data_IF_753538292928
#
_entry.id   IF_753538292928
#
_cell.length_a   1.000
_cell.length_b   1.000
_cell.length_c   1.000
_cell.angle_alpha   90.00
_cell.angle_beta   90.00
_cell.angle_gamma   90.00
#
_symmetry.space_group_name_H-M   'P 1'
#
loop_
_entity.id
_entity.type
_entity.pdbx_description
1 polymer ?
#
# COMPACT_ATOMS: atom_id res chain seq x y z
N UNK A 1 11.59 -28.89 32.68
CA UNK A 1 10.42 -28.46 32.39
C UNK A 1 10.57 -28.15 30.69
N UNK A 2 10.70 -29.35 29.60
CA UNK A 2 11.07 -28.69 28.31
C UNK A 2 10.00 -28.02 27.71
N UNK A 3 10.18 -26.95 27.47
CA UNK A 3 9.64 -25.84 26.85
C UNK A 3 9.33 -26.45 25.19
N UNK A 4 8.44 -27.18 25.04
CA UNK A 4 7.97 -27.05 23.58
C UNK A 4 8.44 -26.13 22.69
N UNK A 5 9.43 -26.25 21.97
CA UNK A 5 9.44 -25.17 20.52
C UNK A 5 8.00 -24.88 19.96
N UNK A 6 7.64 -23.67 19.57
CA UNK A 6 6.71 -23.46 19.29
C UNK A 6 5.81 -24.11 17.62
N UNK A 7 5.32 -24.77 17.66
CA UNK A 7 5.30 -25.45 16.06
C UNK A 7 4.65 -24.52 15.14
N UNK A 8 5.35 -24.53 14.37
CA UNK A 8 5.29 -23.52 13.28
C UNK A 8 4.64 -23.60 12.20
N UNK A 9 3.75 -22.69 11.72
CA UNK A 9 2.13 -23.31 10.63
C UNK A 9 3.22 -23.15 9.70
N UNK A 10 2.70 -23.67 8.91
CA UNK A 10 2.61 -22.73 7.05
C UNK A 10 2.38 -23.00 6.30
N UNK A 11 1.49 -22.09 5.53
CA UNK A 11 0.86 -21.68 4.64
C UNK A 11 1.12 -21.45 3.32
N UNK A 12 0.89 -21.90 2.29
CA UNK A 12 1.77 -21.85 0.82
C UNK A 12 0.57 -21.41 -0.22
N UNK A 13 0.45 -20.75 -1.14
CA UNK A 13 -0.60 -20.50 -2.10
C UNK A 13 0.20 -20.32 -3.43
N UNK A 14 -0.15 -20.21 -4.68
CA UNK A 14 -0.14 -20.67 -6.01
C UNK A 14 -0.81 -19.39 -6.61
N UNK A 15 -0.39 -18.16 -6.71
CA UNK A 15 -1.62 -17.56 -7.81
C UNK A 15 -1.02 -17.06 -8.86
N UNK A 16 -2.12 -16.85 -9.85
CA UNK A 16 -1.97 -16.44 -11.39
C UNK A 16 -1.99 -14.86 -10.95
N UNK A 17 -0.95 -14.13 -11.75
CA UNK A 17 -1.24 -12.46 -11.34
C UNK A 17 -2.26 -12.40 -12.74
N UNK A 18 -3.21 -11.23 -12.18
CA UNK A 18 -4.50 -11.15 -13.31
C UNK A 18 -3.39 -9.72 -14.53
N UNK A 19 -2.94 -9.93 -15.78
CA UNK A 19 -2.91 -9.78 -16.90
C UNK A 19 -1.08 -9.45 -17.02
N UNK A 20 -0.28 -8.40 -17.55
CA UNK A 20 0.79 -8.25 -17.90
C UNK A 20 1.81 -8.41 -16.32
N UNK A 21 2.57 -9.05 -16.18
CA UNK A 21 3.12 -9.23 -14.73
C UNK A 21 4.59 -9.64 -14.46
N UNK A 22 5.51 -8.46 -13.35
CA UNK A 22 6.89 -9.22 -12.80
C UNK A 22 7.00 -8.36 -11.52
N UNK A 23 7.58 -9.89 -10.87
CA UNK A 23 7.85 -9.31 -9.58
C UNK A 23 8.02 -7.93 -9.44
N UNK A 24 7.54 -7.50 -8.24
CA UNK A 24 8.10 -6.25 -7.72
C UNK A 24 9.57 -5.62 -7.12
N UNK A 25 10.47 -4.52 -7.31
CA UNK A 25 11.42 -4.45 -6.48
C UNK A 25 11.02 -4.68 -4.81
N UNK A 26 12.25 -4.62 -4.17
CA UNK A 26 11.94 -5.06 -2.48
C UNK A 26 11.96 -3.80 -1.80
N UNK A 27 11.56 -2.58 -2.82
CA UNK A 27 11.73 -1.25 -2.08
C UNK A 27 12.91 -0.66 -1.69
N UNK A 28 13.28 0.49 -0.84
CA UNK A 28 14.11 1.32 -0.78
C UNK A 28 14.14 1.12 1.38
N UNK A 29 13.29 1.26 1.86
CA UNK A 29 12.74 1.17 2.96
C UNK A 29 13.49 -0.24 4.08
N UNK A 30 13.96 -0.95 3.12
CA UNK A 30 14.64 -2.44 3.89
C UNK A 30 13.57 -3.02 4.44
N UNK A 31 12.44 -2.67 4.59
CA UNK A 31 11.16 -3.72 5.30
C UNK A 31 11.11 -5.09 4.68
N UNK A 32 11.28 -5.35 3.19
CA UNK A 32 11.06 -6.39 2.36
C UNK A 32 12.80 -6.47 1.96
N UNK A 33 13.05 -7.65 1.75
CA UNK A 33 14.34 -7.95 0.95
C UNK A 33 14.34 -9.03 0.00
N UNK A 34 15.49 -8.49 -0.57
CA UNK A 34 15.14 -9.89 -1.54
C UNK A 34 16.29 -10.70 -1.23
N UNK A 35 15.90 -11.82 -1.28
CA UNK A 35 17.18 -12.97 -1.58
C UNK A 35 16.96 -14.03 -2.71
N UNK A 36 17.91 -13.60 -3.16
CA UNK A 36 17.71 -14.75 -4.83
C UNK A 36 16.80 -14.17 -5.91
N UNK A 37 15.52 -14.69 -6.36
CA UNK A 37 14.62 -14.68 -6.81
C UNK A 37 13.55 -14.19 -5.93
N UNK A 38 13.73 -14.99 -4.59
CA UNK A 38 12.64 -14.22 -3.45
C UNK A 38 12.60 -12.97 -2.43
N UNK A 39 11.54 -12.48 -2.43
CA UNK A 39 11.22 -11.36 -2.00
C UNK A 39 10.60 -12.10 -0.61
N UNK A 40 11.27 -11.33 0.45
CA UNK A 40 11.20 -11.81 2.03
C UNK A 40 10.56 -10.28 2.62
N UNK A 41 9.79 -10.92 3.27
CA UNK A 41 9.19 -9.34 4.37
C UNK A 41 8.84 -10.50 5.99
N UNK A 42 8.80 -9.45 7.02
CA UNK A 42 8.50 -9.73 8.33
C UNK A 42 7.37 -9.10 8.50
N UNK A 43 5.96 -9.33 8.87
CA UNK A 43 4.54 -8.94 8.95
C UNK A 43 4.45 -9.64 10.58
N UNK A 44 3.79 -8.96 11.41
CA UNK A 44 3.20 -8.57 12.73
C UNK A 44 1.37 -9.04 12.44
N UNK A 45 1.04 -10.00 12.37
CA UNK A 45 -0.50 -10.36 12.56
C UNK A 45 -0.89 -10.21 13.61
N UNK A 46 -1.75 -9.28 14.16
CA UNK A 46 -2.37 -9.46 15.44
C UNK A 46 -1.30 -9.51 16.66
N UNK A 47 -0.29 -8.66 16.40
CA UNK A 47 1.12 -9.07 17.43
C UNK A 47 2.29 -9.93 16.76
N UNK A 48 1.50 -11.04 16.49
CA UNK A 48 2.12 -12.20 15.62
C UNK A 48 3.16 -12.33 14.86
N UNK A 49 4.30 -12.39 15.25
CA UNK A 49 5.34 -12.58 13.88
C UNK A 49 5.22 -13.82 12.84
N UNK A 50 4.94 -12.93 11.66
CA UNK A 50 4.73 -14.24 10.18
C UNK A 50 6.02 -13.77 9.34
N UNK A 51 6.46 -14.77 9.26
CA UNK A 51 7.83 -14.48 8.06
C UNK A 51 7.24 -14.93 6.99
N UNK A 52 6.77 -14.02 5.80
CA UNK A 52 6.47 -14.09 4.43
C UNK A 52 7.24 -14.23 3.33
N UNK A 53 7.37 -15.18 2.36
CA UNK A 53 8.11 -15.24 1.05
C UNK A 53 7.30 -15.04 0.05
N UNK A 54 7.98 -14.52 -1.38
CA UNK A 54 7.43 -14.75 -2.30
C UNK A 54 8.17 -14.34 -3.82
N UNK A 55 8.17 -15.78 -4.44
CA UNK A 55 8.99 -15.41 -5.79
C UNK A 55 8.21 -16.70 -7.14
N UNK A 56 8.50 -16.10 -8.12
CA UNK A 56 8.07 -16.49 -9.62
C UNK A 56 8.15 -18.40 -9.41
N UNK A 57 7.08 -18.90 -10.07
CA UNK A 57 6.96 -20.47 -9.95
C UNK A 57 6.04 -20.88 -11.46
N UNK A 58 6.89 -20.78 -12.26
CA UNK A 58 6.43 -20.97 -13.89
C UNK A 58 5.03 -19.96 -14.10
N UNK A 59 5.22 -19.17 -14.09
CA UNK A 59 3.90 -18.11 -14.67
C UNK A 59 3.44 -17.66 -13.83
N UNK A 60 3.71 -18.40 -12.65
CA UNK A 60 2.52 -17.80 -10.92
C UNK A 60 3.50 -17.09 -9.97
N UNK A 61 2.95 -16.89 -9.18
CA UNK A 61 3.59 -16.29 -7.86
C UNK A 61 3.28 -16.98 -6.85
N UNK A 62 4.57 -17.76 -6.25
CA UNK A 62 4.53 -18.69 -4.87
C UNK A 62 4.71 -17.63 -4.16
N UNK A 63 3.61 -17.69 -2.60
CA UNK A 63 3.39 -17.09 -1.37
C UNK A 63 3.37 -18.20 -0.34
N UNK A 64 4.91 -17.84 0.10
CA UNK A 64 4.49 -18.84 1.80
C UNK A 64 4.68 -18.47 2.81
N UNK A 65 3.75 -18.53 3.95
CA UNK A 65 4.24 -17.81 5.40
C UNK A 65 4.41 -18.69 6.26
N UNK A 66 5.18 -18.31 6.85
CA UNK A 66 5.17 -19.01 8.81
C UNK A 66 5.28 -18.36 9.89
N UNK A 67 4.37 -18.35 10.52
CA UNK A 67 4.16 -18.05 11.84
C UNK A 67 3.50 -19.35 13.12
N UNK A 68 3.42 -18.78 14.17
CA UNK A 68 2.84 -19.69 15.29
C UNK A 68 1.03 -20.26 14.86
N UNK A 69 0.45 -19.60 14.34
CA UNK A 69 -0.73 -19.95 14.19
C UNK A 69 -0.92 -19.61 12.92
N UNK A 70 -2.18 -21.12 12.69
CA UNK A 70 -2.36 -20.79 11.09
C UNK A 70 -3.22 -19.69 10.35
N UNK A 71 -3.60 -18.54 11.29
CA UNK A 71 -4.42 -17.92 10.88
C UNK A 71 -3.86 -16.56 10.68
N UNK A 72 -2.66 -16.24 11.01
CA UNK A 72 -1.25 -15.34 11.46
C UNK A 72 -0.99 -15.74 9.93
N UNK A 73 -1.01 -16.77 9.52
CA UNK A 73 0.66 -17.14 8.33
C UNK A 73 -0.79 -17.00 6.96
N UNK A 74 -1.84 -17.23 7.33
CA UNK A 74 -2.99 -16.85 6.45
C UNK A 74 -3.59 -15.74 5.88
N UNK A 75 -3.25 -14.39 7.18
CA UNK A 75 -3.10 -13.31 6.71
C UNK A 75 -2.17 -12.51 6.22
N UNK A 76 -0.65 -13.00 6.49
CA UNK A 76 -0.12 -12.80 5.82
C UNK A 76 0.65 -13.08 4.24
N UNK A 77 0.00 -14.05 4.17
CA UNK A 77 -0.08 -14.38 2.96
C UNK A 77 -1.05 -13.48 1.98
N UNK A 78 -2.47 -13.33 2.63
CA UNK A 78 -3.17 -12.26 2.07
C UNK A 78 -2.42 -10.84 2.03
N UNK A 79 -1.81 -10.39 2.92
CA UNK A 79 -1.29 -9.22 2.53
C UNK A 79 0.34 -9.36 2.03
N UNK A 80 0.66 -10.34 1.89
CA UNK A 80 1.56 -9.87 1.01
C UNK A 80 1.33 -10.09 -0.76
N UNK A 81 0.17 -10.93 -0.82
CA UNK A 81 -0.89 -11.24 -2.20
C UNK A 81 -1.07 -9.84 -2.84
N UNK A 82 -1.32 -8.72 -1.39
CA UNK A 82 -2.08 -7.71 -1.65
C UNK A 82 -1.14 -6.39 -1.81
N UNK A 83 0.08 -6.25 -1.38
CA UNK A 83 1.11 -5.76 -1.34
C UNK A 83 1.98 -5.94 -2.96
N UNK A 84 2.30 -7.15 -3.14
CA UNK A 84 2.42 -7.77 -4.67
C UNK A 84 1.58 -6.94 -6.03
N UNK A 85 0.69 -6.98 -5.80
CA UNK A 85 -0.35 -6.19 -6.53
C UNK A 85 -0.75 -7.29 -7.59
N UNK A 86 -0.56 -8.81 -7.32
CA UNK A 86 -0.69 -10.16 -8.27
C UNK A 86 -2.33 -9.82 -8.70
N UNK A 87 -3.53 -9.81 -7.69
CA UNK A 87 -4.55 -9.37 -8.34
C UNK A 87 -5.64 -8.41 -8.88
N UNK A 88 -4.26 -7.02 -9.22
CA UNK A 88 -4.91 -5.82 -9.16
C UNK A 88 -4.59 -5.91 -11.12
N UNK A 89 -6.02 -6.03 -11.20
CA UNK A 89 -5.93 -5.65 -12.86
C UNK A 89 -6.39 -4.96 -13.80
N UNK A 90 -4.58 -4.30 -14.32
CA UNK A 90 -4.78 -3.27 -15.25
C UNK A 90 -5.46 -2.97 -16.39
N UNK A 91 -5.93 -4.13 -16.64
CA UNK A 91 -6.08 -4.56 -18.30
C UNK A 91 -6.93 -2.97 -19.06
N UNK A 92 -8.53 -2.51 -18.14
CA UNK A 92 -8.73 -1.74 -18.28
C UNK A 92 -8.16 -0.14 -18.96
N UNK A 93 -7.30 -0.16 -17.86
CA UNK A 93 -6.28 1.25 -17.64
C UNK A 93 -5.68 1.16 -18.66
N UNK A 94 -4.99 -0.05 -19.39
CA UNK A 94 -3.65 -0.16 -20.33
C UNK A 94 -4.69 -0.15 -21.99
N UNK A 95 -5.62 -0.35 -21.95
CA UNK A 95 -6.42 -0.81 -22.91
C UNK A 95 -7.02 0.80 -23.31
N UNK A 96 -7.59 1.34 -22.47
CA UNK A 96 -7.89 3.02 -22.76
C UNK A 96 -6.93 3.69 -23.12
N UNK A 97 -5.68 3.51 -22.50
CA UNK A 97 -4.57 4.64 -22.61
C UNK A 97 -3.30 4.42 -23.22
N UNK A 98 -3.23 3.13 -23.89
CA UNK A 98 -2.39 2.51 -24.60
C UNK A 98 -2.08 3.24 -25.94
N UNK A 99 -3.17 3.66 -26.23
CA UNK A 99 -2.67 4.60 -27.61
C UNK A 99 -2.64 6.86 -27.44
N UNK A 100 -2.25 6.96 -26.28
CA UNK A 100 -2.41 8.22 -25.52
C UNK A 100 -0.79 8.21 -25.67
N UNK A 101 -0.78 9.68 -26.87
CA UNK A 101 1.07 10.24 -26.63
C UNK A 101 1.74 10.04 -25.59
N UNK A 102 1.18 10.76 -24.52
CA UNK A 102 2.14 10.83 -23.48
C UNK A 102 2.57 9.80 -22.52
N UNK A 103 1.59 9.17 -22.21
CA UNK A 103 1.90 7.85 -21.29
C UNK A 103 1.62 6.65 -22.11
N UNK A 104 0.66 6.48 -23.39
CA UNK A 104 0.86 5.44 -24.00
C UNK A 104 2.28 4.46 -24.80
N UNK A 105 3.41 4.90 -25.05
CA UNK A 105 4.63 4.47 -25.37
C UNK A 105 5.29 3.98 -24.00
N UNK A 106 5.06 4.43 -22.84
CA UNK A 106 5.68 3.69 -21.40
C UNK A 106 4.81 2.58 -20.88
N UNK A 107 3.42 3.03 -21.04
CA UNK A 107 2.33 1.55 -20.92
C UNK A 107 2.76 0.18 -22.18
N UNK A 108 2.80 0.82 -23.45
CA UNK A 108 3.62 -0.64 -23.88
C UNK A 108 4.58 -1.37 -23.98
N UNK A 109 5.85 -0.13 -23.42
CA UNK A 109 7.32 -0.61 -22.99
C UNK A 109 6.99 -1.28 -21.93
N UNK A 110 6.44 -1.17 -20.75
CA UNK A 110 6.22 -1.72 -19.38
C UNK A 110 4.70 -1.76 -19.05
N UNK A 111 3.47 -2.69 -19.30
CA UNK A 111 2.46 -3.23 -19.57
C UNK A 111 2.35 -3.68 -17.69
N UNK A 112 3.65 -4.60 -17.26
CA UNK A 112 3.29 -4.66 -16.14
C UNK A 112 3.51 -3.83 -14.86
N UNK A 113 3.51 -2.61 -15.24
CA UNK A 113 3.86 -1.85 -14.09
C UNK A 113 2.66 -1.31 -13.56
N UNK A 114 3.01 -1.01 -12.17
CA UNK A 114 1.78 -0.80 -10.89
C UNK A 114 1.84 -0.37 -9.65
N UNK A 115 1.09 1.08 -9.46
CA UNK A 115 1.64 1.20 -8.09
C UNK A 115 1.87 0.34 -6.85
N UNK A 116 2.95 0.60 -6.43
CA UNK A 116 3.35 -0.04 -5.06
C UNK A 116 2.53 0.07 -3.78
N UNK A 117 2.53 -1.32 -3.94
CA UNK A 117 1.19 -1.13 -2.42
C UNK A 117 2.04 -1.46 -0.94
N UNK A 118 0.94 -1.47 -0.25
CA UNK A 118 1.63 -1.78 1.33
C UNK A 118 1.17 -2.54 1.86
N UNK A 119 1.74 -4.01 2.55
CA UNK A 119 0.52 -5.15 3.30
C UNK A 119 -0.14 -4.69 4.23
N UNK A 120 0.11 -3.22 4.93
CA UNK A 120 -0.67 -3.05 6.32
C UNK A 120 -1.04 -1.28 5.89
N UNK A 121 -2.28 -0.63 6.07
CA UNK A 121 -2.40 0.81 5.78
C UNK A 121 -1.69 1.73 6.51
N UNK A 122 -1.66 1.28 8.09
CA UNK A 122 -0.99 2.36 8.67
C UNK A 122 0.78 2.26 8.35
N UNK A 123 1.51 1.44 8.02
CA UNK A 123 2.89 1.49 6.72
C UNK A 123 2.39 2.84 6.24
N UNK A 124 1.40 2.44 5.26
CA UNK A 124 0.90 3.61 3.88
C UNK A 124 0.81 5.24 4.47
N UNK A 125 0.38 5.24 5.63
CA UNK A 125 -0.28 6.33 6.35
C UNK A 125 1.00 7.40 6.87
N UNK A 126 2.29 6.36 7.21
CA UNK A 126 3.52 6.38 7.95
C UNK A 126 4.50 7.40 7.29
N UNK A 127 4.09 5.90 5.91
CA UNK A 127 4.86 6.83 4.68
C UNK A 127 4.59 7.56 4.27
N UNK A 128 3.44 7.82 3.69
CA UNK A 128 2.92 9.53 3.45
C UNK A 128 3.07 10.89 4.31
N UNK A 129 3.14 10.92 5.24
CA UNK A 129 3.96 11.46 6.48
C UNK A 129 5.13 11.78 6.40
N UNK A 130 6.13 10.54 6.48
CA UNK A 130 7.43 10.56 6.31
C UNK A 130 8.06 11.47 4.83
N UNK A 131 6.97 11.29 3.92
CA UNK A 131 7.39 11.62 2.36
C UNK A 131 6.77 13.32 2.13
N UNK A 132 5.88 13.72 3.13
CA UNK A 132 5.85 15.19 3.12
C UNK A 132 7.12 16.30 2.10
N UNK A 133 6.72 17.18 0.90
CA UNK A 133 7.40 17.97 0.99
C UNK A 133 9.25 17.63 1.19
N UNK A 134 9.34 16.89 0.90
CA UNK A 134 11.30 16.06 0.86
C UNK A 134 11.21 15.25 -0.47
N UNK A 135 12.44 15.23 -1.35
CA UNK A 135 13.11 14.02 -1.67
C UNK A 135 13.03 12.98 -1.27
N UNK A 136 12.64 11.95 -2.91
CA UNK A 136 12.80 10.59 -2.01
C UNK A 136 13.62 9.80 -1.71
N UNK A 137 14.91 10.69 -1.62
CA UNK A 137 15.89 9.81 -0.83
C UNK A 137 16.19 10.28 0.63
N UNK A 138 15.74 11.38 1.08
CA UNK A 138 15.30 12.12 2.38
C UNK A 138 14.46 11.47 3.19
N UNK A 139 13.14 10.95 2.81
CA UNK A 139 12.39 10.36 2.91
C UNK A 139 12.42 8.89 3.67
N UNK A 140 13.38 8.42 2.15
CA UNK A 140 13.59 6.60 2.56
C UNK A 140 14.54 6.57 3.58
N UNK A 141 15.62 7.72 3.92
CA UNK A 141 16.34 7.85 5.06
C UNK A 141 15.86 7.93 6.74
N UNK A 142 14.17 8.28 6.40
CA UNK A 142 14.10 8.60 7.59
C UNK A 142 12.85 7.48 7.93
N UNK A 143 12.41 6.91 6.83
CA UNK A 143 11.73 5.36 6.73
C UNK A 143 12.55 4.43 7.39
N UNK A 144 13.91 4.38 7.26
CA UNK A 144 15.00 3.48 7.18
C UNK A 144 14.76 3.47 8.77
N UNK A 145 15.17 5.01 9.68
CA UNK A 145 15.95 5.13 10.80
C UNK A 145 14.47 5.20 12.20
N UNK A 146 13.52 5.24 11.62
CA UNK A 146 11.82 4.85 12.37
C UNK A 146 11.80 3.12 12.52
N UNK A 147 12.21 2.46 11.03
CA UNK A 147 12.10 0.80 11.41
C UNK A 147 13.17 0.58 12.04
N UNK A 148 14.62 1.03 11.83
CA UNK A 148 15.63 0.46 12.56
C UNK A 148 15.63 0.44 14.27
N UNK A 149 14.90 1.76 14.53
CA UNK A 149 14.85 2.29 16.19
C UNK A 149 13.60 1.72 16.13
N UNK A 150 12.30 1.83 16.53
CA UNK A 150 11.47 1.50 16.63
C UNK A 150 10.73 0.02 16.10
N UNK A 151 10.66 -0.56 14.82
CA UNK A 151 10.47 -1.58 14.29
C UNK A 151 10.87 -2.92 14.93
N UNK A 152 9.78 -3.43 14.84
CA UNK A 152 9.83 -4.75 15.57
C UNK A 152 10.82 -5.99 14.86
N UNK A 153 11.33 -6.74 15.44
CA UNK A 153 12.78 -7.54 14.41
C UNK A 153 12.17 -9.04 14.70
N UNK A 154 12.60 -9.83 13.38
CA UNK A 154 12.12 -11.69 13.99
C UNK A 154 12.97 -11.84 15.09
N UNK A 155 12.97 -13.32 15.52
CA UNK A 155 14.06 -13.96 16.48
C UNK A 155 15.42 -13.48 16.26
N UNK A 156 15.58 -13.84 14.94
CA UNK A 156 17.40 -13.81 14.13
C UNK A 156 17.63 -12.85 14.49
N UNK A 157 16.74 -11.32 14.31
CA UNK A 157 17.16 -9.92 13.93
C UNK A 157 17.60 -9.71 12.99
N UNK A 158 17.33 -10.61 11.50
CA UNK A 158 17.93 -9.87 10.52
C UNK A 158 16.65 -9.23 9.54
N UNK A 159 15.65 -9.73 9.98
CA UNK A 159 14.17 -9.05 9.45
C UNK A 159 13.51 -8.21 10.42
N UNK A 160 13.37 -6.99 9.87
CA UNK A 160 12.28 -5.99 10.79
C UNK A 160 10.77 -5.19 10.15
N UNK A 161 9.73 -5.43 10.71
CA UNK A 161 8.67 -4.87 10.25
C UNK A 161 8.28 -3.27 10.62
N UNK A 162 7.52 -3.06 9.82
CA UNK A 162 7.38 -1.21 9.98
C UNK A 162 6.59 -1.18 11.81
N UNK A 163 6.96 -0.15 12.29
CA UNK A 163 6.39 0.22 13.53
C UNK A 163 5.01 0.09 14.05
N UNK A 164 3.85 -0.56 14.48
CA UNK A 164 2.78 -0.59 14.44
C UNK A 164 2.36 1.11 15.21
N UNK A 165 1.07 1.22 14.84
CA UNK A 165 -0.20 2.35 15.20
C UNK A 165 0.66 2.33 16.85
N UNK A 166 -0.06 1.72 17.35
CA UNK A 166 0.08 1.43 18.55
C UNK A 166 1.80 1.99 19.64
N UNK A 167 2.79 0.96 18.39
CA UNK A 167 4.34 1.68 18.98
C UNK A 167 4.24 3.27 18.82
N UNK A 168 4.05 3.32 17.58
CA UNK A 168 4.39 4.99 16.89
C UNK A 168 3.59 6.42 18.28
N UNK A 169 2.92 5.92 18.61
CA UNK A 169 1.64 6.30 19.51
C UNK A 169 1.64 6.56 20.85
N UNK A 170 2.73 5.59 20.99
CA UNK A 170 3.56 5.11 22.16
C UNK A 170 4.95 6.48 22.84
N UNK A 171 5.32 7.02 21.36
CA UNK A 171 6.38 8.12 21.19
C UNK A 171 6.25 9.09 21.31
N UNK A 172 7.09 10.19 22.09
CA UNK A 172 7.42 11.36 21.88
C UNK A 172 7.63 11.94 20.85
N UNK A 173 6.93 12.94 20.35
CA UNK A 173 7.30 13.76 19.14
C UNK A 173 8.68 13.57 18.87
N UNK A 174 9.28 14.00 19.65
CA UNK A 174 11.01 14.22 20.16
C UNK A 174 11.61 13.01 19.42
N UNK A 175 11.00 11.70 19.68
CA UNK A 175 12.09 10.77 18.97
C UNK A 175 11.84 9.87 17.88
N UNK A 176 10.70 10.79 17.28
CA UNK A 176 10.22 10.63 15.89
C UNK A 176 10.99 12.11 15.25
N UNK A 177 11.37 13.15 15.63
CA UNK A 177 11.79 13.56 15.39
C UNK A 177 13.84 13.67 15.24
N UNK A 178 14.37 12.56 16.33
CA UNK A 178 15.24 11.68 16.23
C UNK A 178 15.78 10.57 14.97
N UNK A 179 14.62 10.61 14.49
CA UNK A 179 14.42 10.01 12.89
C UNK A 179 15.09 10.57 12.01
N UNK A 180 14.61 11.89 12.00
CA UNK A 180 14.81 12.74 11.18
C UNK A 180 13.46 13.48 10.36
N UNK A 181 12.87 13.53 10.93
CA UNK A 181 10.91 14.13 10.74
C UNK A 181 11.67 15.48 11.71
N UNK A 182 10.44 16.61 11.21
CA UNK A 182 10.51 17.75 11.24
C UNK A 182 9.87 18.09 12.32
N UNK A 183 10.15 18.78 13.28
CA UNK A 183 9.13 18.56 14.56
C UNK A 183 7.51 18.95 14.23
N UNK A 184 6.81 19.17 13.35
CA UNK A 184 5.31 19.89 12.98
C UNK A 184 4.99 18.34 12.81
N UNK A 185 6.02 17.45 11.65
CA UNK A 185 5.40 16.33 11.25
C UNK A 185 6.06 15.17 12.13
N UNK A 186 6.88 15.30 12.79
CA UNK A 186 6.65 14.09 14.14
C UNK A 186 5.61 14.46 15.21
N UNK A 187 5.10 14.99 15.72
CA UNK A 187 3.50 15.48 16.04
C UNK A 187 2.49 14.80 15.39
N UNK A 188 2.74 15.27 13.88
CA UNK A 188 1.59 15.00 13.30
C UNK A 188 1.21 12.94 13.03
N UNK A 189 2.59 12.67 12.81
CA UNK A 189 3.12 11.31 12.78
C UNK A 189 2.63 10.47 14.48
N UNK A 190 2.57 11.02 15.34
CA UNK A 190 2.52 10.96 16.49
C UNK A 190 0.89 10.80 16.98
N UNK A 191 -0.07 12.04 16.79
CA UNK A 191 -1.58 12.35 16.74
C UNK A 191 -2.01 11.61 15.55
N UNK A 192 -1.71 11.13 14.52
CA UNK A 192 -2.31 9.89 13.38
C UNK A 192 -1.99 8.45 14.07
N UNK A 193 -1.20 8.43 14.73
CA UNK A 193 -0.72 6.86 15.12
C UNK A 193 -1.79 6.75 16.26
N UNK A 194 -2.01 7.92 17.44
CA UNK A 194 -2.76 7.76 18.68
C UNK A 194 -4.75 7.78 17.73
N UNK A 195 -4.86 7.96 17.01
CA UNK A 195 -6.14 8.11 16.08
C UNK A 195 -6.49 6.45 15.65
N UNK A 196 -5.61 6.12 15.43
CA UNK A 196 -5.57 4.76 14.63
C UNK A 196 -5.32 3.83 15.61
N UNK A 197 -4.44 4.18 16.47
CA UNK A 197 -4.00 2.86 17.77
C UNK A 197 -5.59 2.84 18.93
N UNK A 198 -6.19 3.96 19.01
CA UNK A 198 -7.39 3.87 19.80
C UNK A 198 -8.75 3.57 18.88
N UNK A 199 -8.82 3.01 17.86
CA UNK A 199 -9.63 2.76 16.64
C UNK A 199 -10.44 4.40 16.30
N UNK A 200 -10.09 4.90 16.30
CA UNK A 200 -10.83 6.10 16.27
C UNK A 200 -10.57 6.56 14.71
N UNK A 201 -9.87 6.45 13.93
CA UNK A 201 -9.74 6.04 12.52
C UNK A 201 -9.44 4.62 12.34
N UNK A 202 -10.65 4.44 12.19
CA UNK A 202 -10.49 2.39 11.36
C UNK A 202 -9.90 2.74 9.90
N UNK A 203 -8.30 2.00 9.32
CA UNK A 203 -7.93 2.52 8.05
C UNK A 203 -8.59 1.52 7.36
N UNK A 204 -9.33 0.77 7.83
CA UNK A 204 -10.40 -0.40 7.01
C UNK A 204 -11.43 0.05 6.37
N UNK A 205 -12.31 1.63 7.37
CA UNK A 205 -13.51 2.05 6.69
C UNK A 205 -12.33 3.55 6.08
N UNK A 206 -12.08 3.33 4.79
CA UNK A 206 -11.83 4.41 4.21
C UNK A 206 -12.53 5.90 4.46
N UNK A 207 -13.89 5.94 4.28
CA UNK A 207 -14.16 7.16 4.45
C UNK A 207 -14.48 8.03 5.72
N UNK A 208 -14.38 7.38 7.01
CA UNK A 208 -14.98 7.91 8.08
C UNK A 208 -13.32 8.31 8.66
N UNK A 209 -12.12 7.26 8.33
CA UNK A 209 -10.87 7.14 8.45
C UNK A 209 -10.52 8.11 7.98
N UNK A 210 -10.26 8.89 6.60
CA UNK A 210 -10.25 10.06 6.49
C UNK A 210 -10.13 11.17 6.42
N UNK A 211 -12.01 11.59 7.00
CA UNK A 211 -12.46 12.30 7.80
C UNK A 211 -11.72 12.64 8.88
N UNK A 212 -11.85 11.56 9.73
CA UNK A 212 -10.69 11.89 10.94
C UNK A 212 -9.37 12.25 11.10
N UNK A 213 -9.20 11.57 10.25
CA UNK A 213 -7.31 12.25 10.34
C UNK A 213 -7.28 13.28 9.29
N UNK A 214 -7.93 14.09 8.39
CA UNK A 214 -8.00 15.60 7.74
C UNK A 214 -8.09 16.49 9.20
N UNK A 215 -9.02 16.32 10.19
CA UNK A 215 -9.05 17.06 11.50
C UNK A 215 -7.42 17.20 11.85
N UNK A 216 -6.25 16.20 11.98
CA UNK A 216 -4.80 16.22 12.14
C UNK A 216 -4.30 18.01 11.21
N UNK A 217 -3.81 18.51 12.12
CA UNK A 217 -2.73 19.17 11.31
C UNK A 217 -2.06 18.80 10.76
N UNK A 218 -1.07 18.98 9.51
CA UNK A 218 -0.58 18.39 8.22
C UNK A 218 -1.05 16.88 8.04
N UNK A 219 -2.07 16.59 7.73
CA UNK A 219 -2.32 15.67 7.45
C UNK A 219 -3.60 16.04 6.24
N UNK A 220 -3.02 16.22 4.95
CA UNK A 220 -4.22 17.28 4.03
C UNK A 220 -4.91 15.78 2.88
N UNK A 221 -5.35 16.21 1.95
CA UNK A 221 -5.93 15.00 0.86
C UNK A 221 -4.77 14.43 0.31
N UNK A 222 -3.46 15.30 0.28
CA UNK A 222 -2.12 14.50 -0.35
C UNK A 222 -1.95 12.94 0.11
N UNK A 223 -1.97 13.58 1.29
CA UNK A 223 -1.58 12.29 2.33
C UNK A 223 -2.47 11.31 3.00
N UNK A 224 -3.78 11.59 2.41
CA UNK A 224 -4.82 10.43 2.55
C UNK A 224 -5.18 10.01 0.77
N UNK A 225 -4.65 10.26 -0.04
CA UNK A 225 -4.35 9.95 -1.31
C UNK A 225 -3.96 9.08 -1.12
N UNK A 226 -2.09 8.95 -0.96
CA UNK A 226 -1.16 8.50 -0.91
C UNK A 226 -1.55 7.49 0.00
N UNK A 227 -2.27 6.82 1.45
CA UNK A 227 -2.84 5.85 1.83
C UNK A 227 -4.24 5.48 1.27
N UNK A 228 -4.65 6.20 0.08
CA UNK A 228 -5.80 5.04 -0.56
C UNK A 228 -4.89 4.66 -1.86
N UNK A 229 -3.64 5.34 -2.55
CA UNK A 229 -3.17 4.61 -3.33
C UNK A 229 -2.58 3.28 -3.10
N UNK A 230 -1.84 3.23 -1.63
CA UNK A 230 -0.51 2.13 -1.13
C UNK A 230 -1.88 1.41 0.01
N UNK A 231 -2.95 1.43 0.32
CA UNK A 231 -3.11 0.45 1.10
C UNK A 231 -4.97 -0.26 0.77
N UNK A 232 -5.53 0.80 -0.31
CA UNK A 232 -6.72 0.43 -0.23
C UNK A 232 -6.86 -0.38 -1.68
N UNK A 233 -7.63 -1.67 -1.37
CA UNK A 233 -8.06 -3.20 -2.75
C UNK A 233 -9.00 -2.31 -3.44
N UNK A 234 -10.42 -1.35 -3.17
CA UNK A 234 -10.69 -0.84 -3.66
C UNK A 234 -11.21 0.41 -3.89
N UNK A 235 -10.61 0.89 -4.40
CA UNK A 235 -10.83 2.70 -4.90
C UNK A 235 -10.98 2.59 -6.42
N UNK A 236 -12.57 2.87 -6.89
CA UNK A 236 -12.66 2.99 -8.33
C UNK A 236 -11.81 4.23 -8.97
N UNK A 237 -11.48 4.35 -9.94
CA UNK A 237 -11.05 5.50 -10.80
C UNK A 237 -11.31 7.14 -10.39
N UNK A 238 -12.68 6.77 -10.53
CA UNK A 238 -14.03 8.01 -10.23
C UNK A 238 -13.99 8.69 -9.31
N UNK A 239 -13.26 8.06 -8.00
CA UNK A 239 -13.91 8.98 -6.59
C UNK A 239 -12.06 9.37 -6.19
N UNK A 240 -11.06 9.54 -7.28
CA UNK A 240 -9.43 10.34 -6.57
C UNK A 240 -10.60 11.79 -6.52
N UNK A 241 -10.27 11.72 -4.81
CA UNK A 241 -10.07 13.68 -5.24
C UNK A 241 -9.76 13.93 -5.64
N UNK A 242 -10.03 15.30 -6.95
CA UNK A 242 -9.52 15.95 -7.50
C UNK A 242 -8.51 17.09 -6.52
N UNK A 243 -7.65 16.15 -6.58
CA UNK A 243 -6.55 17.77 -5.97
C UNK A 243 -5.89 18.42 -6.56
N UNK A 244 -6.13 19.30 -6.30
CA UNK A 244 -5.79 20.92 -7.09
C UNK A 244 -4.35 20.89 -7.39
N UNK A 245 -3.78 19.68 -7.04
CA UNK A 245 -2.17 19.58 -7.77
C UNK A 245 -2.66 18.92 -9.50
N UNK A 246 -3.56 18.19 -9.32
CA UNK A 246 -3.35 17.29 -10.99
C UNK A 246 -4.36 18.53 -11.89
N UNK A 247 -5.39 18.83 -11.05
CA UNK A 247 -6.16 20.12 -11.66
C UNK A 247 -5.04 21.27 -11.97
N UNK A 248 -4.26 21.65 -10.89
CA UNK A 248 -3.20 22.92 -11.52
C UNK A 248 -2.28 22.09 -12.46
N UNK A 249 -1.83 21.15 -12.82
CA UNK A 249 -1.07 20.30 -13.58
C UNK A 249 -1.68 20.78 -14.91
N UNK A 250 -2.88 20.29 -14.98
CA UNK A 250 -3.89 20.04 -16.56
C UNK A 250 -4.16 21.82 -16.89
N UNK A 251 -4.01 22.53 -15.89
CA UNK A 251 -3.94 23.76 -16.06
C UNK A 251 -3.21 24.60 -16.47
N UNK A 252 -1.78 23.92 -16.40
CA UNK A 252 -0.15 24.78 -16.16
C UNK A 252 0.32 23.69 -18.10
N UNK A 253 -0.36 22.64 -18.18
CA UNK A 253 -0.08 22.06 -19.41
C UNK A 253 -0.72 22.62 -20.60
N UNK A 254 -1.45 23.28 -20.89
CA UNK A 254 -1.76 24.54 -21.92
C UNK A 254 -2.55 23.63 -22.68
N UNK A 255 -3.39 22.88 -22.05
CA UNK A 255 -4.82 22.23 -23.33
C UNK A 255 -5.42 23.33 -23.91
N UNK A 256 -5.82 23.76 -25.02
CA UNK A 256 -7.07 24.38 -25.54
C UNK A 256 -7.97 24.23 -24.92
N UNK A 257 -8.89 24.94 -24.65
CA UNK A 257 -10.10 24.54 -24.35
C UNK A 257 -11.21 24.24 -25.51
N UNK A 258 -11.69 22.53 -24.86
CA UNK A 258 -12.24 21.87 -26.29
C UNK A 258 -13.52 22.80 -26.50
N UNK A 259 -13.83 23.19 -27.64
CA UNK A 259 -15.37 24.11 -27.80
C UNK A 259 -16.56 23.00 -27.68
N UNK A 260 -17.52 23.58 -26.95
CA UNK A 260 -18.60 22.59 -26.48
C UNK A 260 -19.53 22.30 -28.06
N UNK A 261 -19.30 20.72 -28.45
CA UNK A 261 -20.12 20.05 -29.29
C UNK A 261 -20.69 19.18 -28.53
N UNK A 262 -21.82 19.57 -28.84
CA UNK A 262 -22.71 18.37 -28.23
C UNK A 262 -23.07 16.98 -29.24
N UNK A 263 -22.54 16.38 -28.39
CA UNK A 263 -23.16 14.52 -28.57
C UNK A 263 -23.44 14.20 -27.67
N UNK A 264 -24.72 13.97 -26.91
CA UNK A 264 -24.95 13.11 -25.60
C UNK A 264 -24.38 11.70 -26.11
N UNK A 265 -24.00 11.03 -25.19
CA UNK A 265 -23.99 9.30 -25.32
C UNK A 265 -25.48 8.84 -25.07
N UNK A 266 -25.93 7.50 -25.73
CA UNK A 266 -27.19 7.40 -25.58
C UNK A 266 -27.05 6.30 -23.63
N UNK A 267 -28.33 6.50 -23.20
CA UNK A 267 -28.25 5.18 -21.86
C UNK A 267 -28.16 3.88 -22.31
N UNK A 268 -26.87 3.13 -21.85
CA UNK A 268 -27.00 1.26 -21.53
C UNK A 268 -28.22 1.10 -21.81
N UNK A 269 -28.69 -0.03 -22.51
CA UNK A 269 -29.94 -0.55 -21.84
C UNK A 269 -29.98 -1.79 -21.05
N UNK A 270 -30.53 -2.63 -20.26
CA UNK A 270 -30.98 -3.26 -19.54
C UNK A 270 -30.55 -4.04 -19.57
N UNK A 271 -29.62 -5.37 -18.37
CA UNK A 271 -29.09 -6.39 -19.19
C UNK A 271 -30.47 -7.72 -18.73
N UNK A 272 -30.34 -8.66 -19.64
CA UNK A 272 -31.67 -9.40 -19.48
C UNK A 272 -31.36 -10.64 -18.53
N UNK A 273 -32.86 -10.21 -17.95
CA UNK A 273 -32.76 -11.50 -16.90
C UNK A 273 -32.94 -12.88 -17.30
N UNK A 274 -32.29 -13.58 -16.29
CA UNK A 274 -32.65 -14.94 -16.45
C UNK A 274 -34.16 -15.15 -16.60
N UNK A 275 -34.94 -15.87 -16.97
CA UNK A 275 -35.90 -17.11 -16.39
C UNK A 275 -36.04 -18.02 -16.73
N UNK A 276 -35.67 -19.06 -15.93
CA UNK A 276 -36.20 -20.58 -15.68
C UNK A 276 -37.36 -20.78 -15.73
N UNK A 277 -37.80 -21.72 -16.85
CA UNK A 277 -38.96 -22.85 -16.50
C UNK A 277 -39.12 -23.89 -14.98
N UNK A 278 -40.96 -23.28 -14.84
CA UNK A 278 -41.73 -23.83 -15.48
C UNK A 278 -43.14 -22.81 -15.45
#
# INVERSE_FOLDING_TARGET
MQTAAPSVRTVEVDVVPVGPFRMPGCGRDRVMRRRDAALERLLHVAEEPAVVRAWPAGGRVRIRAEAASREAAEEAVARMRFCLGVDHDLTPFIQAFKREPLIGPLIRRRPWLRPRRRPAPFEALAWAICEQLIDGERAVAIERRLVHRHGRSSRCGRLRDVPSARQIASLAPAEAEACGLSPRRAITMVKAAKEVASGRADLECHESAWQRLRTIPGVGPWTVECLALHATTSCPPATWPTSSWWASWRASAGAPPRTRCGRSLPPTPPSPGWRGRT
#
